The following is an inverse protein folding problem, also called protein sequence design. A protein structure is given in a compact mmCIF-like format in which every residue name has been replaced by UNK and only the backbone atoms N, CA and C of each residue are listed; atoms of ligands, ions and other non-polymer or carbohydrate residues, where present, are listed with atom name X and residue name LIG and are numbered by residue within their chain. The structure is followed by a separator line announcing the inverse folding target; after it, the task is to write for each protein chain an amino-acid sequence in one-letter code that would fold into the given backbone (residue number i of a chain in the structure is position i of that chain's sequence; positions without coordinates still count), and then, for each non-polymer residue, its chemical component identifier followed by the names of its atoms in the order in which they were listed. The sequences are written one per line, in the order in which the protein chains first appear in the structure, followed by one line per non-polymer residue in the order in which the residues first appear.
data_IF_992402116671
#
_entry.id   IF_992402116671
#
_cell.length_a   1.000
_cell.length_b   1.000
_cell.length_c   1.000
_cell.angle_alpha   90.00
_cell.angle_beta   90.00
_cell.angle_gamma   90.00
#
_symmetry.space_group_name_H-M   'P 1'
#
loop_
_entity.id
_entity.type
_entity.pdbx_description
1 polymer ?
#
# COMPACT_ATOMS: atom_id res chain seq x y z
N UNK A 1 10.90 2.36 -10.28
CA UNK A 1 11.36 3.74 -9.20
C UNK A 1 10.15 3.70 -8.38
N UNK A 2 8.76 4.78 -8.55
CA UNK A 2 8.15 4.88 -7.85
C UNK A 2 7.55 4.07 -6.61
N UNK A 3 7.53 2.61 -7.05
CA UNK A 3 7.00 1.73 -5.96
C UNK A 3 8.20 1.70 -5.07
N UNK A 4 9.74 1.62 -5.50
CA UNK A 4 10.77 1.71 -4.22
C UNK A 4 10.70 2.65 -3.69
N UNK A 5 10.64 3.98 -3.87
CA UNK A 5 10.52 4.98 -3.39
C UNK A 5 9.53 5.58 -2.60
N UNK A 6 7.89 4.76 -2.66
CA UNK A 6 6.88 5.01 -2.02
C UNK A 6 7.33 4.12 -0.72
N UNK A 7 7.70 2.82 -1.03
CA UNK A 7 7.87 1.67 0.69
C UNK A 7 9.60 2.28 1.03
N UNK A 8 10.01 3.10 0.62
CA UNK A 8 11.08 4.13 1.59
C UNK A 8 10.21 4.88 2.07
N UNK A 9 9.23 5.85 1.68
CA UNK A 9 8.85 6.98 2.29
C UNK A 9 7.91 6.20 2.94
N UNK A 10 7.54 5.62 2.88
CA UNK A 10 6.07 4.93 4.17
C UNK A 10 7.25 4.11 5.68
N UNK A 11 8.18 3.29 4.94
CA UNK A 11 9.11 3.05 6.17
C UNK A 11 9.82 4.26 7.06
N UNK A 12 10.09 5.26 6.22
CA UNK A 12 10.92 6.26 6.96
C UNK A 12 9.74 7.29 7.76
N UNK A 13 8.53 7.09 7.16
CA UNK A 13 7.30 7.96 7.61
C UNK A 13 6.52 7.08 8.75
N UNK A 14 6.71 5.55 8.57
CA UNK A 14 6.33 4.81 9.95
C UNK A 14 6.73 4.91 11.20
N UNK A 15 8.54 4.87 10.97
CA UNK A 15 9.56 4.35 11.86
C UNK A 15 9.73 5.88 12.56
N UNK A 16 9.52 7.23 11.21
CA UNK A 16 10.10 8.29 12.26
C UNK A 16 9.73 8.81 13.33
N UNK A 17 9.89 10.14 14.05
CA UNK A 17 9.40 10.76 15.34
C UNK A 17 8.09 11.11 14.57
N UNK A 18 7.20 11.14 14.61
CA UNK A 18 5.90 11.57 13.69
C UNK A 18 5.96 13.26 14.80
N UNK A 19 6.17 14.41 14.87
CA UNK A 19 5.57 15.97 15.54
C UNK A 19 4.82 16.37 15.07
N UNK A 20 3.18 15.88 14.80
CA UNK A 20 2.75 16.82 14.29
C UNK A 20 1.28 17.14 15.31
N UNK A 21 0.18 17.46 14.91
CA UNK A 21 -1.29 17.69 15.36
C UNK A 21 -1.61 16.06 15.49
N UNK A 22 -2.07 15.72 16.83
CA UNK A 22 -2.92 14.91 16.38
C UNK A 22 -3.96 14.63 15.81
N UNK A 23 -4.18 13.89 14.72
CA UNK A 23 -5.45 13.18 14.29
C UNK A 23 -6.23 12.93 14.98
N UNK A 24 -7.89 13.06 14.45
CA UNK A 24 -8.91 12.73 14.92
C UNK A 24 -8.92 10.99 15.24
N UNK A 25 -9.85 10.30 15.81
CA UNK A 25 -9.50 9.19 16.32
C UNK A 25 -9.81 8.09 15.28
N UNK A 26 -9.01 7.52 14.85
CA UNK A 26 -9.09 6.64 13.76
C UNK A 26 -7.93 7.22 12.02
N UNK A 27 -7.59 8.30 12.49
CA UNK A 27 -7.51 9.10 11.47
C UNK A 27 -5.73 8.28 10.83
N UNK A 28 -5.08 7.95 12.01
CA UNK A 28 -3.69 6.90 11.41
C UNK A 28 -4.02 5.38 10.81
N UNK A 29 -5.64 4.83 11.15
CA UNK A 29 -5.85 4.05 10.29
C UNK A 29 -6.29 4.07 8.91
N UNK A 30 -6.97 5.12 9.06
CA UNK A 30 -6.71 6.05 7.53
C UNK A 30 -5.44 5.89 6.83
N UNK A 31 -4.77 6.25 7.20
CA UNK A 31 -3.19 6.37 6.70
C UNK A 31 -2.68 5.28 5.93
N UNK A 32 -2.89 4.38 6.80
CA UNK A 32 -2.71 3.07 6.51
C UNK A 32 -3.27 2.42 5.26
N UNK A 33 -4.77 2.67 5.39
CA UNK A 33 -5.93 2.19 4.73
C UNK A 33 -5.41 2.72 3.30
N UNK A 34 -4.91 4.16 3.12
CA UNK A 34 -4.98 4.74 1.59
C UNK A 34 -3.48 4.58 1.27
N UNK A 35 -2.61 4.41 2.32
CA UNK A 35 -1.32 4.06 1.79
C UNK A 35 -1.33 2.90 1.57
N UNK A 36 -1.88 1.82 1.69
CA UNK A 36 -1.66 0.73 1.37
C UNK A 36 -2.27 0.28 -0.18
N UNK A 37 -3.79 1.29 -0.10
CA UNK A 37 -4.19 1.07 -1.51
C UNK A 37 -3.59 1.85 -2.83
N UNK A 38 -2.69 2.66 -2.09
CA UNK A 38 -1.87 3.15 -3.24
C UNK A 38 -0.39 2.50 -3.61
N UNK A 39 0.14 1.53 -2.20
CA UNK A 39 1.07 0.86 -3.10
C UNK A 39 0.86 -0.66 -3.31
N UNK A 40 -1.06 -1.19 -3.38
CA UNK A 40 -1.09 -2.17 -4.03
C UNK A 40 -1.30 -1.26 -5.56
N UNK A 41 -1.76 0.17 -5.84
CA UNK A 41 -2.00 0.32 -7.00
C UNK A 41 -0.71 0.64 -7.65
N UNK A 42 0.43 0.55 -7.45
CA UNK A 42 2.08 1.19 -7.71
C UNK A 42 2.60 -0.16 -7.85
N UNK A 43 2.30 -1.48 -7.05
CA UNK A 43 2.76 -2.30 -6.92
C UNK A 43 2.51 -3.30 -8.31
N UNK A 44 1.54 -3.04 -8.72
CA UNK A 44 0.48 -4.11 -9.47
C UNK A 44 1.20 -3.34 -11.05
N UNK A 45 1.21 -1.88 -11.10
CA UNK A 45 1.51 -1.23 -12.18
C UNK A 45 3.12 -1.26 -12.33
N UNK A 46 3.96 -1.90 -11.52
CA UNK A 46 5.53 -2.46 -11.90
C UNK A 46 5.65 -3.95 -11.98
N UNK A 47 4.61 -4.60 -11.78
CA UNK A 47 4.79 -6.02 -11.84
C UNK A 47 2.94 -6.79 -12.09
N UNK A 48 2.64 -6.30 -13.69
CA UNK A 48 1.51 -6.45 -14.08
C UNK A 48 0.59 -7.99 -14.14
N UNK A 49 -0.01 -8.52 -13.96
CA UNK A 49 -0.61 -9.99 -13.84
C UNK A 49 -1.76 -10.33 -13.18
N UNK A 50 -2.71 -11.47 -13.59
CA UNK A 50 -3.39 -12.17 -12.87
C UNK A 50 -3.10 -12.84 -11.67
N UNK A 51 -1.97 -13.44 -12.11
CA UNK A 51 -0.78 -14.42 -11.24
C UNK A 51 -0.82 -13.86 -10.13
N UNK A 52 -0.07 -12.77 -10.20
CA UNK A 52 0.47 -11.87 -9.46
C UNK A 52 -0.20 -11.03 -8.00
N UNK A 53 -1.59 -11.02 -8.52
CA UNK A 53 -2.25 -9.78 -7.91
C UNK A 53 -2.48 -10.46 -5.90
N UNK A 54 -2.68 -11.84 -6.19
CA UNK A 54 -2.51 -12.41 -4.60
C UNK A 54 -1.30 -12.50 -3.90
N UNK A 55 -0.10 -12.32 -4.91
CA UNK A 55 1.09 -12.30 -4.32
C UNK A 55 1.61 -11.19 -3.75
N UNK A 56 0.79 -9.91 -4.29
CA UNK A 56 1.11 -8.58 -4.20
C UNK A 56 0.13 -8.23 -2.93
N UNK A 57 -0.82 -8.55 -2.68
CA UNK A 57 -1.21 -8.68 -1.26
C UNK A 57 -0.38 -9.32 -0.17
N UNK A 58 0.00 -10.72 0.14
CA UNK A 58 0.57 -11.13 0.53
C UNK A 58 2.27 -10.60 0.65
N UNK A 59 2.60 -9.94 0.11
CA UNK A 59 3.95 -9.48 -0.05
C UNK A 59 3.72 -7.92 0.69
N UNK A 60 3.24 -7.37 0.09
CA UNK A 60 2.57 -5.56 0.94
C UNK A 60 1.77 -6.17 2.67
N UNK A 61 1.31 -7.05 2.67
CA UNK A 61 1.02 -7.59 4.36
C UNK A 61 2.11 -7.74 5.19
N UNK A 62 2.76 -8.71 4.42
CA UNK A 62 3.95 -9.20 5.11
C UNK A 62 4.88 -8.08 5.52
N UNK A 63 4.97 -6.91 4.20
CA UNK A 63 5.72 -5.14 4.83
C UNK A 63 5.29 -4.67 5.83
N UNK A 64 3.74 -4.62 5.77
CA UNK A 64 3.07 -3.72 6.86
C UNK A 64 3.36 -4.56 8.12
N UNK A 65 3.34 -6.27 8.11
CA UNK A 65 3.45 -6.47 9.75
C UNK A 65 5.21 -6.54 9.69
N UNK A 66 5.66 -6.57 9.30
CA UNK A 66 7.19 -6.14 9.33
C UNK A 66 7.69 -4.89 10.03
N UNK A 67 6.54 -3.39 9.29
CA UNK A 67 6.90 -2.11 9.80
C UNK A 67 5.77 -2.02 10.89
N UNK A 68 5.11 -2.67 11.39
CA UNK A 68 4.57 -2.98 12.71
C UNK A 68 5.51 -3.56 13.71
N UNK A 69 5.94 -4.86 13.83
CA UNK A 69 7.11 -5.21 14.28
C UNK A 69 8.15 -4.07 14.89
N UNK A 70 8.62 -3.70 13.73
CA UNK A 70 9.69 -2.86 14.22
C UNK A 70 8.93 -1.86 14.59
N UNK A 71 7.93 -0.99 14.86
CA UNK A 71 7.25 -0.07 15.19
C UNK A 71 7.38 -0.06 16.61
N UNK A 72 6.65 -1.63 17.11
CA UNK A 72 6.66 -1.83 18.45
C UNK A 72 8.04 -1.76 19.08
N UNK A 73 9.37 -2.06 18.64
CA UNK A 73 10.63 -2.03 19.26
C UNK A 73 10.78 -0.28 19.70
N UNK A 74 10.17 0.39 18.95
CA UNK A 74 10.45 1.67 19.08
C UNK A 74 9.55 2.51 20.55
N UNK A 75 10.68 3.24 21.27
CA UNK A 75 9.53 3.72 22.67
C UNK A 75 8.86 4.43 22.86
N UNK A 76 8.29 5.21 21.80
CA UNK A 76 7.38 6.19 21.43
C UNK A 76 6.46 5.72 20.35
N UNK A 77 6.43 4.34 20.26
CA UNK A 77 5.49 3.99 19.14
C UNK A 77 4.64 2.30 19.62
N UNK A 78 3.55 2.37 19.18
CA UNK A 78 2.93 1.05 19.73
C UNK A 78 2.70 0.13 18.82
N UNK A 79 2.71 -1.00 18.37
CA UNK A 79 2.20 -2.26 17.78
C UNK A 79 0.73 -1.98 17.96
N UNK A 80 0.11 -1.79 16.84
CA UNK A 80 -1.40 -2.02 17.04
C UNK A 80 -1.86 -2.77 15.60
N UNK A 81 -2.42 -4.36 16.44
CA UNK A 81 -3.36 -5.16 15.37
C UNK A 81 -4.22 -4.40 14.22
N UNK A 82 -5.22 -3.29 14.84
CA UNK A 82 -5.85 -2.66 13.70
C UNK A 82 -4.69 -1.84 12.73
N UNK A 83 -4.22 -1.58 12.37
CA UNK A 83 -3.28 -0.85 11.81
C UNK A 83 -2.93 -2.25 10.66
N UNK A 84 -3.00 -3.45 10.85
CA UNK A 84 -2.38 -4.31 10.31
C UNK A 84 -4.27 -4.33 9.77
N UNK A 85 -4.62 -4.26 9.99
CA UNK A 85 -6.04 -5.17 9.58
C UNK A 85 -6.55 -3.24 8.49
N UNK A 86 -6.30 -2.39 9.26
CA UNK A 86 -6.19 -1.12 7.61
C UNK A 86 -5.72 -1.34 6.77
N UNK A 87 -4.13 -1.65 6.76
CA UNK A 87 -3.29 -2.03 5.47
C UNK A 87 -4.06 -3.50 4.75
N UNK A 88 -4.67 -4.25 5.47
CA UNK A 88 -5.22 -5.71 4.65
C UNK A 88 -6.48 -5.00 3.98
N UNK A 89 -7.34 -4.06 4.08
CA UNK A 89 -8.27 -3.08 3.69
C UNK A 89 -8.02 -2.36 2.96
N UNK A 90 -6.67 -1.65 2.66
CA UNK A 90 -6.35 -0.81 2.15
C UNK A 90 -6.07 -1.48 0.73
N UNK A 91 -4.73 -2.62 0.95
CA UNK A 91 -4.39 -3.60 -0.50
C UNK A 91 -5.84 -3.98 -1.13
N UNK A 92 -6.83 -4.58 -0.75
CA UNK A 92 -8.60 -5.00 -0.76
C UNK A 92 -8.73 -3.62 -1.71
N UNK A 93 -9.23 -2.26 -1.22
CA UNK A 93 -9.74 -1.29 -1.72
C UNK A 93 -8.94 -1.09 -3.15
N UNK A 94 -7.81 -0.99 -3.10
CA UNK A 94 -6.64 -1.17 -4.29
C UNK A 94 -6.56 -1.67 -5.57
N UNK A 95 -7.34 -2.77 -4.91
CA UNK A 95 -7.67 -3.87 -6.04
C UNK A 95 -8.97 -3.32 -6.47
N UNK A 96 -9.54 -3.34 -6.09
CA UNK A 96 -10.87 -3.00 -6.37
C UNK A 96 -11.26 -1.60 -7.62
N UNK A 97 -10.05 -0.71 -6.94
CA UNK A 97 -10.32 0.91 -7.78
C UNK A 97 -9.27 0.24 -9.30
N UNK A 98 -8.59 -0.17 -8.65
CA UNK A 98 -7.67 -0.49 -10.14
C UNK A 98 -8.05 -0.42 -11.37
N UNK A 99 -9.08 -1.47 -11.68
CA UNK A 99 -9.70 -1.94 -13.13
C UNK A 99 -10.64 0.30 -13.23
N UNK A 100 -10.92 0.61 -12.43
CA UNK A 100 -11.57 2.11 -12.41
C UNK A 100 -10.58 2.93 -13.24
N UNK A 101 -9.06 3.16 -12.12
CA UNK A 101 -8.13 4.03 -12.60
C UNK A 101 -7.73 3.42 -14.40
N UNK A 102 -7.62 2.41 -14.34
CA UNK A 102 -7.56 1.62 -15.90
C UNK A 102 -7.72 2.30 -16.74
N UNK A 103 -9.56 1.76 -16.65
CA UNK A 103 -10.18 2.84 -17.89
C UNK A 103 -10.05 4.20 -17.72
N UNK A 104 -9.58 4.92 -17.03
CA UNK A 104 -8.69 6.07 -17.05
C UNK A 104 -7.81 6.85 -17.82
N UNK A 105 -7.00 5.78 -17.72
CA UNK A 105 -5.94 5.73 -19.31
C UNK A 105 -5.95 6.02 -20.10
N UNK A 106 -5.01 6.99 -21.02
CA UNK A 106 -5.43 7.14 -22.24
C UNK A 106 -5.36 5.72 -23.17
N UNK A 107 -5.96 5.60 -24.26
CA UNK A 107 -6.15 4.09 -24.92
C UNK A 107 -4.81 3.65 -25.03
N UNK A 108 -3.68 4.05 -25.48
CA UNK A 108 -2.34 3.22 -25.82
C UNK A 108 -1.92 3.05 -24.33
N UNK A 109 -1.57 3.67 -23.12
CA UNK A 109 -1.53 3.10 -21.81
C UNK A 109 -2.52 1.89 -21.29
N UNK A 110 -3.50 2.09 -21.43
CA UNK A 110 -4.30 0.97 -21.06
C UNK A 110 -4.11 -0.53 -21.82
N UNK A 111 -4.00 -0.04 -23.07
CA UNK A 111 -3.66 -1.20 -23.79
C UNK A 111 -2.28 -2.07 -23.30
N UNK A 112 -1.30 -0.94 -23.34
CA UNK A 112 0.31 -1.79 -22.48
C UNK A 112 -0.16 -2.35 -20.79
N UNK A 113 -0.72 -1.84 -19.99
CA UNK A 113 -1.15 -1.86 -18.95
C UNK A 113 -2.03 -3.66 -19.21
N UNK A 114 -3.05 -3.92 -20.02
CA UNK A 114 -3.32 -5.16 -20.22
C UNK A 114 -3.15 -5.70 -21.09
N UNK A 115 -2.51 -5.77 -22.44
CA UNK A 115 -1.16 -6.67 -22.96
C UNK A 115 -0.13 -7.10 -21.94
N UNK A 116 0.04 -6.33 -20.71
CA UNK A 116 1.18 -7.26 -20.02
C UNK A 116 0.65 -8.10 -18.83
N UNK A 117 -0.86 -7.92 -18.53
CA UNK A 117 -1.52 -8.79 -17.90
C UNK A 117 -1.90 -10.21 -18.93
N UNK A 118 -1.78 -10.29 -19.49
CA UNK A 118 -1.98 -11.63 -20.48
C UNK A 118 -1.21 -12.32 -20.94
N UNK A 119 0.23 -11.56 -20.59
CA UNK A 119 1.57 -12.61 -20.24
C UNK A 119 2.47 -12.93 -19.26
#
# INVERSE_FOLDING_TARGET
MLLVAALLLVSFGSLGKVTGPQMFDGGDKLIHLITYAVLYVLAWLAFPGPALRWRLHLTLLAFGVMIELAQGQITYRFMEGADILANVAGTGVGNLILPILLKRLPGALYRAAISREQS
#
